data_IF_738413435752
#
_entry.id   IF_738413435752
#
_cell.length_a   1.000
_cell.length_b   1.000
_cell.length_c   1.000
_cell.angle_alpha   90.00
_cell.angle_beta   90.00
_cell.angle_gamma   90.00
#
_symmetry.space_group_name_H-M   'P 1'
#
loop_
_entity.id
_entity.type
_entity.pdbx_description
1 polymer ?
#
# COMPACT_ATOMS: atom_id res chain seq x y z
N UNK A 1 13.32 -0.83 3.54
CA UNK A 1 11.70 -1.08 4.19
C UNK A 1 11.08 -1.27 3.07
N UNK A 2 9.92 -2.10 3.48
CA UNK A 2 8.87 -1.71 2.70
C UNK A 2 7.54 -0.89 3.02
N UNK A 3 7.20 -0.41 2.01
CA UNK A 3 6.17 0.88 2.22
C UNK A 3 4.51 0.37 2.23
N UNK A 4 3.64 1.12 2.80
CA UNK A 4 2.40 1.29 2.46
C UNK A 4 2.19 0.23 1.03
N UNK A 5 2.03 1.07 0.35
CA UNK A 5 2.44 0.05 -1.10
C UNK A 5 2.69 -1.06 -1.43
N UNK A 6 3.22 -1.82 -0.33
CA UNK A 6 3.85 -2.77 -0.74
C UNK A 6 3.04 -4.18 0.18
N UNK A 7 2.17 -3.52 1.03
CA UNK A 7 1.30 -3.68 1.95
C UNK A 7 -0.30 -4.33 0.80
N UNK A 8 -0.44 -5.57 1.14
CA UNK A 8 -1.63 -6.46 0.34
C UNK A 8 -2.87 -5.29 1.01
N UNK A 9 -2.76 -4.49 2.05
CA UNK A 9 -4.12 -4.20 2.53
C UNK A 9 -4.33 -2.08 2.04
N UNK A 10 -3.46 -2.28 1.14
CA UNK A 10 -2.84 -0.89 0.51
C UNK A 10 -4.28 -0.95 -0.70
N UNK A 11 -5.03 0.23 -0.56
CA UNK A 11 -5.66 0.31 -1.99
C UNK A 11 -4.96 1.71 -2.54
N UNK A 12 -4.42 2.08 -3.39
CA UNK A 12 -4.21 3.38 -4.20
C UNK A 12 -5.66 4.27 -4.53
N UNK A 13 -5.76 5.60 -3.64
CA UNK A 13 -6.99 6.49 -3.52
C UNK A 13 -5.90 7.38 -4.75
N UNK A 14 -5.01 8.05 -4.67
CA UNK A 14 -4.11 8.92 -5.65
C UNK A 14 -2.55 8.76 -5.80
N UNK A 15 -1.83 9.21 -6.29
CA UNK A 15 -0.55 8.73 -6.78
C UNK A 15 0.18 8.97 -5.39
N UNK A 16 -0.25 9.92 -4.34
CA UNK A 16 0.82 10.04 -3.18
C UNK A 16 -0.07 9.38 -2.16
N UNK A 17 -1.38 9.15 -1.88
CA UNK A 17 -2.34 8.61 -0.83
C UNK A 17 -2.86 7.25 -1.37
N UNK A 18 -3.08 6.60 -0.31
CA UNK A 18 -4.03 5.15 -0.26
C UNK A 18 -5.10 4.94 1.13
N UNK A 19 -5.64 3.81 0.88
CA UNK A 19 -6.22 3.53 2.00
C UNK A 19 -5.90 2.19 2.73
N UNK A 20 -5.70 2.11 3.77
CA UNK A 20 -5.08 1.10 4.41
C UNK A 20 -6.36 -0.07 5.01
N UNK A 21 -7.21 -1.07 4.32
CA UNK A 21 -8.03 -1.67 4.19
C UNK A 21 -8.40 -2.24 5.77
N UNK A 22 -7.14 -2.66 6.65
CA UNK A 22 -6.94 -3.12 8.05
C UNK A 22 -6.62 -2.22 9.10
N UNK A 23 -7.03 -0.63 8.81
CA UNK A 23 -6.92 0.14 9.59
C UNK A 23 -8.29 0.99 9.11
N UNK A 24 -8.58 1.08 8.00
CA UNK A 24 -10.05 1.48 7.66
C UNK A 24 -9.56 3.32 7.50
N UNK A 25 -8.65 3.51 7.54
CA UNK A 25 -8.11 5.03 7.16
C UNK A 25 -6.89 5.20 5.80
N UNK A 26 -6.75 6.65 5.73
CA UNK A 26 -6.20 7.39 4.55
C UNK A 26 -4.82 7.20 5.41
N UNK A 27 -3.43 6.54 4.22
CA UNK A 27 -2.19 6.41 4.58
C UNK A 27 -1.36 6.89 3.34
N UNK A 28 -0.05 7.58 3.45
CA UNK A 28 0.81 7.76 1.99
C UNK A 28 1.33 6.32 2.28
N UNK A 29 1.34 6.54 0.81
CA UNK A 29 1.75 5.05 0.05
C UNK A 29 3.62 4.67 -0.46
N UNK A 30 4.13 5.71 0.24
CA UNK A 30 5.45 5.61 1.13
C UNK A 30 5.96 5.51 2.64
N UNK A 31 4.34 5.74 3.20
CA UNK A 31 4.96 5.47 4.23
C UNK A 31 5.64 3.77 4.52
N UNK A 32 6.74 4.12 5.72
CA UNK A 32 7.25 2.73 5.90
C UNK A 32 6.80 1.98 6.79
N UNK A 33 6.66 0.65 6.53
CA UNK A 33 5.66 -0.39 6.84
C UNK A 33 6.20 -0.44 8.88
N UNK A 34 7.22 0.21 9.03
CA UNK A 34 7.44 0.20 10.87
C UNK A 34 6.75 1.08 11.29
N UNK A 35 5.95 2.29 10.84
CA UNK A 35 4.78 3.14 11.17
C UNK A 35 3.41 2.01 11.14
N UNK A 36 3.23 0.64 10.83
CA UNK A 36 1.92 -0.01 10.42
C UNK A 36 2.05 -0.46 11.98
N UNK A 37 0.69 -0.52 12.44
CA UNK A 37 1.11 -1.18 14.07
C UNK A 37 1.33 -2.68 13.91
N UNK A 38 1.85 -3.11 14.57
CA UNK A 38 2.62 -4.32 14.93
C UNK A 38 1.84 -5.52 14.60
N UNK A 39 2.29 -6.62 13.37
CA UNK A 39 1.34 -7.14 12.68
C UNK A 39 0.37 -7.05 11.57
N UNK A 40 0.10 -5.93 11.41
CA UNK A 40 -1.03 -5.44 10.24
C UNK A 40 -0.65 -5.50 9.09
N UNK A 41 0.57 -4.75 9.08
CA UNK A 41 1.66 -5.20 7.59
C UNK A 41 1.45 -6.64 6.73
N UNK A 42 1.25 -6.59 6.16
CA UNK A 42 1.25 -7.86 5.24
C UNK A 42 1.58 -7.74 3.93
N UNK A 43 3.00 -8.02 3.69
CA UNK A 43 3.25 -8.07 2.23
C UNK A 43 2.54 -8.63 0.97
N UNK A 44 2.24 -8.28 -0.03
CA UNK A 44 1.65 -8.76 -0.79
C UNK A 44 2.90 -9.66 -1.79
N UNK A 45 2.26 -11.20 -1.42
CA UNK A 45 2.70 -12.09 -2.30
C UNK A 45 3.25 -12.04 -3.34
N UNK A 46 4.26 -11.64 -3.96
CA UNK A 46 4.76 -11.52 -5.55
C UNK A 46 6.06 -10.32 -5.55
N UNK A 47 7.11 -11.03 -6.21
CA UNK A 47 8.37 -9.81 -6.78
C UNK A 47 7.68 -8.97 -7.51
N UNK A 48 7.96 -7.51 -7.30
CA UNK A 48 7.25 -6.73 -8.27
C UNK A 48 7.01 -6.99 -9.31
N UNK A 49 5.57 -7.38 -9.73
CA UNK A 49 5.14 -7.42 -11.06
C UNK A 49 4.78 -5.91 -11.44
N UNK A 50 5.76 -5.55 -12.07
CA UNK A 50 5.26 -3.85 -12.68
C UNK A 50 4.27 -3.99 -12.89
N UNK A 51 3.09 -3.39 -13.10
CA UNK A 51 1.83 -2.25 -13.47
C UNK A 51 1.07 -2.13 -12.28
N UNK A 52 0.78 -0.77 -12.52
CA UNK A 52 -0.08 0.51 -13.59
C UNK A 52 -0.02 1.28 -12.76
N UNK A 53 0.57 2.44 -13.92
CA UNK A 53 0.24 3.22 -14.42
C UNK A 53 -1.08 3.22 -15.77
N UNK A 54 -1.71 3.80 -15.71
CA UNK A 54 -3.04 4.31 -17.24
C UNK A 54 -3.94 3.90 -16.11
N UNK A 55 -4.99 4.35 -15.88
CA UNK A 55 -5.78 5.08 -17.03
C UNK A 55 -6.38 4.89 -18.14
N UNK A 56 -7.70 5.02 -18.23
CA UNK A 56 -8.79 4.80 -19.63
C UNK A 56 -9.04 3.31 -19.86
N UNK A 57 -10.23 2.99 -19.64
CA UNK A 57 -11.45 2.52 -20.45
C UNK A 57 -12.75 2.73 -20.10
#
# INVERSE_FOLDING_TARGET
MPTCQDCRFYTAIDELKGECFSLGFEVHGKTDSKKCPERAFRPNKGPKSKKSGAHNH
#
